data_IF_939043236464
#
_entry.id   IF_939043236464
#
_cell.length_a   1.000
_cell.length_b   1.000
_cell.length_c   1.000
_cell.angle_alpha   90.00
_cell.angle_beta   90.00
_cell.angle_gamma   90.00
#
_symmetry.space_group_name_H-M   'P 1'
#
loop_
_entity.id
_entity.type
_entity.pdbx_description
1 polymer ?
#
# COMPACT_ATOMS: atom_id res chain seq x y z
N UNK A 1 -2.31 19.60 3.55
CA UNK A 1 -2.88 18.14 3.72
C UNK A 1 -2.32 17.26 5.09
N UNK A 2 -2.97 16.59 5.71
CA UNK A 2 -2.65 15.72 6.42
C UNK A 2 -2.18 14.43 5.74
N UNK A 3 -0.95 13.72 6.59
CA UNK A 3 -0.53 12.19 5.97
C UNK A 3 -1.25 11.40 7.34
N UNK A 4 -1.67 10.02 6.90
CA UNK A 4 -2.45 9.29 6.72
C UNK A 4 -1.72 8.13 6.46
N UNK A 5 -1.60 7.24 7.60
CA UNK A 5 -1.65 5.97 7.48
C UNK A 5 -2.59 5.08 7.67
N UNK A 6 -2.81 4.14 6.56
CA UNK A 6 -4.37 3.69 6.80
C UNK A 6 -4.25 2.34 6.62
N UNK A 7 -5.04 1.32 7.28
CA UNK A 7 -4.82 -0.36 7.04
C UNK A 7 -6.48 -0.97 7.09
N UNK A 8 -6.72 -1.41 5.79
CA UNK A 8 -7.91 -2.01 5.91
C UNK A 8 -8.67 -0.85 5.18
N UNK A 9 -8.40 0.04 5.26
CA UNK A 9 -9.22 1.77 4.62
C UNK A 9 -9.16 2.66 5.70
N UNK A 10 -9.04 2.11 7.52
CA UNK A 10 -9.17 3.02 8.41
C UNK A 10 -7.87 3.42 8.80
N UNK A 11 -7.90 5.04 9.09
CA UNK A 11 -6.59 5.87 9.33
C UNK A 11 -6.54 4.88 10.67
N UNK A 12 -5.27 4.80 10.91
CA UNK A 12 -4.88 3.99 12.89
C UNK A 12 -3.37 4.80 12.70
N UNK A 13 -2.66 6.11 11.88
CA UNK A 13 -2.22 7.24 12.40
C UNK A 13 -2.32 8.79 11.72
N UNK A 14 -2.40 9.70 12.33
CA UNK A 14 -2.45 11.05 11.68
C UNK A 14 -1.47 11.95 11.81
N UNK A 15 -0.38 12.22 11.28
CA UNK A 15 0.43 13.23 11.12
C UNK A 15 -0.37 15.15 11.26
N UNK A 16 0.75 15.99 11.42
CA UNK A 16 0.65 16.99 11.33
C UNK A 16 -0.23 17.76 9.79
N UNK A 17 -0.96 18.88 9.86
CA UNK A 17 -0.74 19.14 8.76
C UNK A 17 0.37 19.99 8.09
N UNK A 18 0.56 19.47 7.24
CA UNK A 18 1.81 19.71 5.68
C UNK A 18 1.64 20.27 4.40
N UNK A 19 2.03 21.26 3.87
CA UNK A 19 2.09 21.76 2.67
C UNK A 19 2.30 20.32 1.35
N UNK A 20 1.69 21.34 0.16
CA UNK A 20 1.95 19.81 -0.63
C UNK A 20 3.69 19.66 -1.32
N UNK A 21 3.98 18.48 -1.57
CA UNK A 21 5.28 18.40 -1.79
C UNK A 21 6.10 18.58 -1.07
N UNK A 22 6.02 18.64 0.29
CA UNK A 22 6.91 18.17 1.46
C UNK A 22 7.06 16.57 1.86
N UNK A 23 8.63 16.37 2.15
CA UNK A 23 8.98 14.95 2.44
C UNK A 23 8.74 14.45 3.75
N UNK A 24 8.02 13.56 3.98
CA UNK A 24 8.01 12.45 5.32
C UNK A 24 8.91 11.45 5.32
N UNK A 25 9.65 11.28 6.43
CA UNK A 25 9.89 10.00 6.67
C UNK A 25 8.78 9.01 7.19
N UNK A 26 8.51 7.56 6.31
CA UNK A 26 8.09 6.69 7.08
C UNK A 26 9.27 5.78 7.41
N UNK A 27 8.94 5.29 8.72
CA UNK A 27 9.99 4.46 9.23
C UNK A 27 9.54 3.15 9.86
N UNK A 28 9.67 2.04 9.14
CA UNK A 28 9.17 0.64 9.36
C UNK A 28 10.16 -0.27 10.13
N UNK A 29 10.19 -0.84 11.18
CA UNK A 29 11.26 -1.57 11.77
C UNK A 29 10.43 -2.67 11.87
N UNK A 30 11.49 -3.72 11.88
CA UNK A 30 11.27 -4.98 11.91
C UNK A 30 12.19 -5.41 12.41
N UNK A 31 11.55 -6.42 13.55
CA UNK A 31 12.59 -7.39 14.88
C UNK A 31 11.93 -8.40 15.11
N UNK A 32 12.28 -9.84 14.31
CA UNK A 32 12.24 -11.12 13.93
C UNK A 32 13.10 -11.71 15.14
N UNK A 33 12.44 -12.79 15.91
CA UNK A 33 12.84 -13.50 17.32
C UNK A 33 14.24 -14.05 16.73
N UNK A 34 15.01 -13.86 17.62
CA UNK A 34 16.89 -14.75 17.43
C UNK A 34 17.81 -13.71 16.20
N UNK A 35 16.63 -12.62 15.71
CA UNK A 35 17.63 -11.82 14.50
C UNK A 35 17.68 -10.37 14.97
N UNK A 36 19.12 -9.67 14.70
CA UNK A 36 18.98 -8.20 14.53
C UNK A 36 17.17 -7.58 14.31
N UNK A 37 17.19 -6.38 15.00
CA UNK A 37 16.09 -5.84 14.55
C UNK A 37 17.21 -4.64 13.08
N UNK A 38 15.66 -4.65 12.11
CA UNK A 38 16.01 -4.01 10.80
C UNK A 38 14.77 -2.52 10.60
N UNK A 39 15.99 -1.90 10.51
CA UNK A 39 15.15 -0.75 10.18
C UNK A 39 15.18 0.09 8.43
N UNK A 40 13.73 0.28 7.90
CA UNK A 40 13.85 0.52 6.52
C UNK A 40 12.59 2.09 6.75
N UNK A 41 13.45 2.50 5.95
CA UNK A 41 13.37 4.70 6.01
C UNK A 41 12.72 4.34 4.99
N UNK A 42 11.45 4.66 4.34
CA UNK A 42 11.14 5.48 3.21
C UNK A 42 11.05 6.85 3.42
N UNK A 43 11.47 7.45 1.94
CA UNK A 43 10.06 9.27 2.27
C UNK A 43 9.62 8.82 1.15
N UNK A 44 8.45 9.36 1.68
CA UNK A 44 6.74 9.62 0.87
C UNK A 44 6.96 11.40 1.01
N UNK A 45 6.01 11.72 0.09
CA UNK A 45 5.93 12.78 -0.37
C UNK A 45 3.97 13.22 -0.54
N UNK A 46 3.95 14.90 0.22
CA UNK A 46 2.39 14.42 0.38
C UNK A 46 1.99 14.61 -1.21
N UNK A 47 0.58 14.12 -1.57
CA UNK A 47 0.73 14.31 -2.63
C UNK A 47 0.37 12.90 -3.34
N UNK A 48 0.95 12.35 -2.87
CA UNK A 48 1.37 10.72 -3.55
C UNK A 48 0.43 9.83 -2.54
N UNK A 49 0.15 8.61 -3.08
CA UNK A 49 -0.09 7.50 -2.61
C UNK A 49 0.90 6.27 -3.12
N UNK A 50 1.22 6.01 -1.70
CA UNK A 50 2.40 4.55 -0.99
C UNK A 50 1.82 3.49 -1.19
N UNK A 51 1.80 2.73 -0.79
CA UNK A 51 1.73 0.81 -0.55
C UNK A 51 2.95 0.40 0.01
N UNK A 52 2.27 -0.40 0.95
CA UNK A 52 3.78 -1.32 1.63
C UNK A 52 3.35 -3.39 1.25
N UNK A 53 3.89 -3.50 0.31
CA UNK A 53 3.73 -4.92 -0.20
C UNK A 53 4.56 -5.72 1.05
N UNK A 54 3.97 -6.73 1.98
CA UNK A 54 4.52 -7.35 2.80
C UNK A 54 4.68 -8.98 2.03
N UNK A 55 5.91 -9.47 1.83
CA UNK A 55 5.78 -11.03 1.22
C UNK A 55 6.39 -11.86 2.63
N UNK A 56 5.27 -12.53 2.19
CA UNK A 56 5.56 -13.85 3.72
C UNK A 56 5.80 -14.88 3.27
N UNK A 57 6.63 -15.38 2.02
CA UNK A 57 7.03 -16.27 1.00
C UNK A 57 6.00 -17.20 0.53
N UNK A 58 4.53 -17.10 0.80
CA UNK A 58 3.55 -17.78 0.12
C UNK A 58 2.63 -16.79 -0.41
N UNK A 59 2.06 -16.59 -1.29
CA UNK A 59 0.43 -15.70 -1.82
C UNK A 59 -0.42 -16.87 -2.25
N UNK A 60 -1.20 -16.89 -1.51
CA UNK A 60 -2.58 -17.90 -1.57
C UNK A 60 -3.23 -17.46 -2.81
N UNK A 61 -2.96 -18.32 -4.27
CA UNK A 61 -3.67 -18.25 -5.20
C UNK A 61 -5.62 -17.86 -5.42
N UNK A 62 -6.19 -18.01 -3.96
CA UNK A 62 -7.32 -17.83 -3.74
C UNK A 62 -7.30 -15.92 -3.38
N UNK A 63 -6.45 -15.53 -2.80
CA UNK A 63 -6.21 -14.45 -2.97
C UNK A 63 -6.09 -13.30 -4.22
N UNK A 64 -4.97 -14.15 -4.85
CA UNK A 64 -4.61 -13.58 -6.03
C UNK A 64 -6.03 -13.92 -7.36
N UNK A 65 -6.63 -14.35 -7.13
CA UNK A 65 -8.20 -14.38 -7.29
C UNK A 65 -9.28 -13.41 -7.22
N UNK A 66 -8.67 -13.43 -5.52
CA UNK A 66 -9.99 -11.87 -4.99
C UNK A 66 -9.67 -10.71 -5.86
N UNK A 67 -8.37 -10.60 -5.65
CA UNK A 67 -7.53 -9.08 -5.91
C UNK A 67 -8.28 -8.92 -7.30
N UNK A 68 -8.16 -9.86 -8.49
CA UNK A 68 -8.54 -10.04 -9.66
C UNK A 68 -9.98 -9.92 -9.94
N UNK A 69 -10.80 -9.89 -9.07
CA UNK A 69 -12.46 -10.14 -9.25
C UNK A 69 -12.17 -8.23 -8.93
N UNK A 70 -11.62 -8.38 -7.47
CA UNK A 70 -11.83 -7.14 -6.85
C UNK A 70 -11.74 -5.26 -8.38
N UNK A 71 -10.09 -5.95 -8.65
CA UNK A 71 -9.98 -4.96 -10.08
C UNK A 71 -11.06 -4.98 -11.03
N UNK A 72 -11.60 -6.18 -11.56
CA UNK A 72 -12.56 -6.11 -12.73
C UNK A 72 -13.69 -5.46 -12.69
N UNK A 73 -14.38 -5.48 -11.24
CA UNK A 73 -15.53 -4.92 -10.87
C UNK A 73 -14.85 -3.30 -10.55
N UNK A 74 -13.45 -2.81 -10.08
CA UNK A 74 -13.02 -1.44 -9.79
C UNK A 74 -13.20 -0.44 -10.95
N UNK A 75 -12.70 -1.56 -12.33
CA UNK A 75 -12.74 -1.12 -13.56
C UNK A 75 -13.94 -0.41 -14.45
N UNK A 76 -14.90 -0.76 -13.91
CA UNK A 76 -16.47 -0.25 -13.96
C UNK A 76 -17.01 0.86 -13.08
N UNK A 77 -16.07 1.27 -12.06
CA UNK A 77 -16.67 2.50 -11.36
C UNK A 77 -15.56 3.42 -11.30
N UNK A 78 -14.30 2.85 -12.17
CA UNK A 78 -12.81 4.30 -11.67
C UNK A 78 -13.50 5.38 -13.46
N UNK A 79 -13.09 6.35 -12.83
CA UNK A 79 -12.85 7.29 -13.49
C UNK A 79 -11.56 8.09 -13.48
N UNK A 80 -11.05 9.13 -14.35
CA UNK A 80 -10.60 10.27 -14.00
C UNK A 80 -10.60 10.65 -12.65
N UNK A 81 -11.79 11.31 -12.51
CA UNK A 81 -12.38 12.04 -10.88
C UNK A 81 -12.14 11.26 -9.93
N UNK A 82 -12.46 10.13 -10.06
CA UNK A 82 -11.83 8.97 -8.77
C UNK A 82 -10.60 8.29 -9.00
N UNK A 83 -10.04 8.17 -9.50
CA UNK A 83 -8.68 7.27 -9.81
C UNK A 83 -8.61 7.70 -8.52
N UNK A 84 -8.03 8.75 -7.79
CA UNK A 84 -7.32 8.79 -6.63
C UNK A 84 -7.58 9.16 -5.20
N UNK A 85 -8.67 8.50 -5.33
CA UNK A 85 -10.03 7.75 -3.76
C UNK A 85 -8.84 6.60 -3.47
N UNK A 86 -8.95 6.17 -1.82
CA UNK A 86 -8.30 5.74 -1.16
C UNK A 86 -8.86 3.96 -1.69
N UNK A 87 -9.87 3.70 -2.38
CA UNK A 87 -10.44 2.41 -3.10
C UNK A 87 -10.07 2.51 -4.03
N UNK A 88 -9.67 3.21 -4.67
CA UNK A 88 -9.36 3.10 -6.65
C UNK A 88 -7.84 2.81 -6.38
N UNK A 89 -7.19 3.65 -5.84
CA UNK A 89 -5.80 3.68 -5.91
C UNK A 89 -5.15 2.75 -4.74
N UNK A 90 -5.98 2.49 -4.07
CA UNK A 90 -5.10 1.59 -3.21
C UNK A 90 -6.01 -0.11 -3.38
N UNK A 91 -6.68 -0.24 -4.17
CA UNK A 91 -6.79 -1.51 -4.82
C UNK A 91 -6.16 -1.70 -5.34
N UNK A 92 -5.86 -0.52 -6.68
CA UNK A 92 -4.66 -1.12 -7.70
C UNK A 92 -3.24 -1.03 -7.21
N UNK A 93 -2.86 -0.72 -6.30
CA UNK A 93 -1.53 -0.82 -5.27
C UNK A 93 -1.60 -1.96 -4.77
N UNK A 94 -2.60 -2.49 -4.34
CA UNK A 94 -2.30 -3.52 -3.52
C UNK A 94 -2.72 -4.85 -4.53
N UNK A 95 -3.32 -4.55 -5.80
CA UNK A 95 -2.61 -5.77 -6.60
C UNK A 95 -1.71 -5.88 -7.68
N UNK A 96 -0.94 -4.89 -7.95
CA UNK A 96 0.80 -4.66 -8.61
C UNK A 96 1.54 -5.15 -6.91
N UNK A 97 1.45 -4.98 -6.21
CA UNK A 97 2.80 -5.44 -4.96
C UNK A 97 2.20 -7.12 -4.98
N UNK A 98 0.93 -7.60 -4.93
CA UNK A 98 0.37 -8.61 -4.87
C UNK A 98 0.85 -9.42 -6.08
N UNK A 99 1.22 -8.75 -7.41
CA UNK A 99 1.39 -9.66 -8.77
C UNK A 99 2.90 -9.80 -8.34
N UNK A 100 3.65 -8.93 -8.51
CA UNK A 100 4.92 -8.72 -8.33
C UNK A 100 5.72 -10.00 -7.23
N UNK A 101 5.21 -10.38 -6.12
CA UNK A 101 5.78 -11.19 -5.81
C UNK A 101 5.01 -12.58 -6.04
N UNK A 102 3.83 -12.70 -6.75
CA UNK A 102 3.10 -13.52 -7.45
C UNK A 102 4.36 -14.45 -8.37
N UNK A 103 5.03 -13.08 -8.96
CA UNK A 103 5.79 -13.74 -10.22
C UNK A 103 7.31 -14.12 -9.81
N UNK A 104 7.55 -13.58 -8.88
CA UNK A 104 9.04 -14.13 -7.61
C UNK A 104 8.96 -15.21 -7.59
N UNK A 105 7.52 -16.01 -6.98
CA UNK A 105 7.45 -17.19 -6.05
C UNK A 105 7.57 -18.14 -7.27
N UNK A 106 7.43 -18.01 -8.55
CA UNK A 106 7.26 -18.96 -9.66
C UNK A 106 8.48 -19.53 -10.17
#
# INVERSE_FOLDING_TARGET
>A
MKPQLKIDGDVVAEGKAVGLGNTQEFRMTMKPVGLSQEDVINTVTVGGFYCVGLDYGIVSPKELQKIAQNIEILKNTISIDNIYTDEAMGEILNAVSKAYFAQLNK
#
